data_IF_583184506119
#
_entry.id   IF_583184506119
#
_cell.length_a   1.000
_cell.length_b   1.000
_cell.length_c   1.000
_cell.angle_alpha   90.00
_cell.angle_beta   90.00
_cell.angle_gamma   90.00
#
_symmetry.space_group_name_H-M   'P 1'
#
loop_
_entity.id
_entity.type
_entity.pdbx_description
1 polymer ?
#
# COMPACT_ATOMS: atom_id res chain seq x y z
N UNK A 1 10.75 14.47 -40.47
CA UNK A 1 10.22 13.92 -38.94
C UNK A 1 11.69 13.17 -38.24
N UNK A 2 11.95 13.89 -37.26
CA UNK A 2 12.81 13.71 -36.55
C UNK A 2 12.63 12.40 -35.70
N UNK A 3 13.92 11.81 -35.68
CA UNK A 3 13.33 10.08 -34.75
C UNK A 3 13.43 10.82 -33.52
N UNK A 4 12.59 9.92 -32.55
CA UNK A 4 12.10 9.95 -30.70
C UNK A 4 13.67 10.41 -30.59
N UNK A 5 14.01 11.52 -30.05
CA UNK A 5 15.54 11.41 -29.04
C UNK A 5 14.83 10.58 -27.58
N UNK A 6 14.42 9.57 -27.50
CA UNK A 6 14.48 8.66 -26.06
C UNK A 6 15.73 8.87 -25.61
N UNK A 7 15.64 10.18 -24.35
CA UNK A 7 16.41 10.49 -24.06
C UNK A 7 17.04 8.81 -22.67
N UNK A 8 18.09 8.48 -22.86
CA UNK A 8 18.66 7.28 -23.03
C UNK A 8 19.04 7.07 -21.61
N UNK A 9 17.81 6.49 -20.38
CA UNK A 9 18.34 6.75 -18.81
C UNK A 9 20.38 6.60 -18.66
N UNK A 10 20.19 7.88 -18.13
CA UNK A 10 21.78 7.69 -17.77
C UNK A 10 22.44 5.77 -17.08
N UNK A 11 23.63 5.68 -17.48
CA UNK A 11 24.18 4.31 -17.08
C UNK A 11 24.21 4.17 -15.82
N UNK A 12 24.11 5.11 -15.13
CA UNK A 12 24.30 5.58 -13.13
C UNK A 12 22.87 5.42 -12.71
N UNK A 13 21.66 5.44 -13.08
CA UNK A 13 20.34 5.62 -12.58
C UNK A 13 20.38 4.44 -11.90
N UNK A 14 19.93 4.36 -10.20
CA UNK A 14 19.66 3.32 -9.70
C UNK A 14 18.43 2.72 -9.74
N UNK A 15 17.38 3.90 -9.86
CA UNK A 15 15.93 3.77 -9.50
C UNK A 15 16.02 4.52 -11.15
N UNK A 16 14.74 3.97 -11.67
CA UNK A 16 13.49 4.76 -12.83
C UNK A 16 13.22 5.51 -11.97
N UNK A 17 12.52 6.42 -11.98
CA UNK A 17 11.68 7.23 -11.16
C UNK A 17 9.56 7.28 -11.74
N UNK A 18 9.91 6.64 -13.22
CA UNK A 18 8.66 6.18 -13.51
C UNK A 18 8.39 4.75 -13.34
N UNK A 19 9.08 3.80 -12.41
CA UNK A 19 9.26 2.53 -12.38
C UNK A 19 8.57 2.60 -11.02
N UNK A 20 9.27 3.09 -9.81
CA UNK A 20 9.03 3.77 -8.52
C UNK A 20 7.57 4.52 -8.35
N UNK A 21 7.15 4.97 -9.43
CA UNK A 21 5.73 6.49 -8.93
C UNK A 21 4.80 4.84 -9.80
N UNK A 22 5.02 4.33 -10.42
CA UNK A 22 4.07 3.19 -11.25
C UNK A 22 4.49 1.97 -9.65
N UNK A 23 4.97 1.90 -9.21
CA UNK A 23 4.75 0.79 -8.46
C UNK A 23 4.35 1.24 -6.62
N UNK A 24 4.79 2.68 -6.25
CA UNK A 24 3.77 2.90 -5.10
C UNK A 24 2.49 3.28 -5.45
N UNK A 25 1.78 3.61 -6.41
CA UNK A 25 0.21 4.10 -7.01
C UNK A 25 -0.09 2.15 -7.06
N UNK A 26 0.29 1.26 -7.58
CA UNK A 26 0.12 -0.11 -7.45
C UNK A 26 0.03 -0.86 -5.79
N UNK A 27 1.28 -0.33 -5.05
CA UNK A 27 1.18 -0.72 -3.78
C UNK A 27 -0.41 0.06 -3.14
N UNK A 28 0.06 1.13 -3.02
CA UNK A 28 -1.35 1.85 -1.94
C UNK A 28 -2.62 1.77 -3.01
N UNK A 29 -3.00 0.72 -4.21
CA UNK A 29 -4.01 0.34 -4.47
C UNK A 29 -4.47 -0.79 -4.10
N UNK A 30 -3.27 -1.77 -4.19
CA UNK A 30 -3.17 -2.97 -3.39
C UNK A 30 -3.88 -3.14 -1.74
N UNK A 31 -3.04 -2.00 -1.33
CA UNK A 31 -3.32 -1.79 0.30
C UNK A 31 -5.05 -1.56 0.59
N UNK A 32 -5.40 -1.04 -0.35
CA UNK A 32 -7.23 -0.81 -0.09
C UNK A 32 -7.92 -1.84 -0.77
N UNK A 33 -7.11 -2.54 -1.53
CA UNK A 33 -7.89 -3.89 -1.97
C UNK A 33 -7.83 -5.03 -1.23
N UNK A 34 -6.82 -5.09 -0.79
CA UNK A 34 -6.84 -6.43 0.67
C UNK A 34 -7.73 -5.64 1.85
N UNK A 35 -7.37 -4.46 2.34
CA UNK A 35 -8.44 -4.45 3.04
C UNK A 35 -10.01 -4.11 2.96
N UNK A 36 -10.35 -4.05 1.23
CA UNK A 36 -11.46 -4.17 1.45
C UNK A 36 -12.15 -5.62 1.33
N UNK A 37 -10.91 -6.43 1.25
CA UNK A 37 -11.36 -8.28 1.09
C UNK A 37 -11.79 -8.12 2.85
N UNK A 38 -10.60 -8.05 3.81
CA UNK A 38 -10.41 -8.02 5.29
C UNK A 38 -12.07 -7.06 5.65
N UNK A 39 -12.76 -6.21 5.14
CA UNK A 39 -13.77 -5.50 5.59
C UNK A 39 -15.30 -6.10 5.58
N UNK A 40 -14.83 -7.03 3.80
CA UNK A 40 -16.30 -7.88 3.62
C UNK A 40 -15.94 -8.82 3.63
N UNK A 41 -14.93 -9.46 4.18
CA UNK A 41 -15.51 -10.76 5.22
C UNK A 41 -15.81 -10.87 6.85
N UNK A 42 -15.23 -9.45 7.14
CA UNK A 42 -15.25 -8.98 8.58
C UNK A 42 -17.31 -9.23 8.41
N UNK A 43 -17.50 -8.14 7.55
CA UNK A 43 -19.23 -8.19 7.49
C UNK A 43 -20.17 -9.22 7.45
N UNK A 44 -19.24 -10.43 6.48
CA UNK A 44 -19.68 -11.51 6.13
C UNK A 44 -19.91 -12.33 7.45
N UNK A 45 -19.12 -12.36 7.94
CA UNK A 45 -18.66 -13.19 9.91
C UNK A 45 -20.14 -12.14 10.46
N UNK A 46 -20.06 -11.07 10.97
CA UNK A 46 -20.64 -10.11 11.79
C UNK A 46 -22.29 -10.69 11.16
N UNK A 47 -22.71 -10.20 9.82
CA UNK A 47 -23.67 -10.77 8.93
C UNK A 47 -24.08 -12.49 9.58
N UNK A 48 -23.48 -13.42 9.24
CA UNK A 48 -23.41 -15.03 9.75
C UNK A 48 -24.01 -14.91 11.23
N UNK A 49 -23.01 -13.92 12.38
CA UNK A 49 -23.12 -14.29 13.51
C UNK A 49 -24.51 -13.80 14.28
N UNK A 50 -24.67 -12.55 13.40
CA UNK A 50 -26.30 -12.06 13.80
C UNK A 50 -27.35 -12.53 12.98
N UNK A 51 -27.27 -13.07 11.71
CA UNK A 51 -28.55 -14.46 11.21
C UNK A 51 -28.44 -15.51 12.47
N UNK A 52 -27.64 -15.98 13.01
CA UNK A 52 -27.78 -17.09 13.66
C UNK A 52 -28.20 -17.02 14.92
N UNK A 53 -27.49 -15.73 15.43
CA UNK A 53 -28.28 -15.53 16.92
C UNK A 53 -29.52 -15.14 16.87
N UNK A 54 -30.59 -14.75 15.80
CA UNK A 54 -32.00 -14.29 15.16
C UNK A 54 -32.78 -15.17 14.98
N UNK A 55 -31.98 -16.03 14.35
CA UNK A 55 -32.64 -16.93 13.45
C UNK A 55 -32.74 -18.57 14.27
N UNK A 56 -31.47 -18.89 14.59
CA UNK A 56 -31.45 -20.20 15.68
C UNK A 56 -31.14 -20.10 16.88
N UNK A 57 -31.63 -18.77 17.54
CA UNK A 57 -31.46 -18.57 18.63
C UNK A 57 -29.98 -18.58 19.18
N UNK A 58 -29.29 -18.72 18.85
CA UNK A 58 -27.93 -19.23 19.60
C UNK A 58 -27.64 -17.74 20.72
N UNK A 59 -27.11 -18.33 21.83
CA UNK A 59 -26.42 -17.23 22.42
C UNK A 59 -25.89 -16.47 22.55
N UNK A 60 -25.82 -15.24 22.52
CA UNK A 60 -24.71 -14.44 22.03
C UNK A 60 -23.77 -14.50 23.15
N UNK A 61 -22.13 -14.94 22.08
CA UNK A 61 -20.80 -14.86 22.42
C UNK A 61 -20.27 -13.64 22.19
N UNK A 62 -20.05 -12.96 23.44
CA UNK A 62 -19.36 -11.85 23.29
C UNK A 62 -18.23 -11.76 23.05
N UNK A 63 -17.43 -12.59 23.65
CA UNK A 63 -15.90 -13.23 23.30
C UNK A 63 -16.09 -13.17 21.61
N UNK A 64 -16.53 -14.22 20.85
CA UNK A 64 -16.88 -14.25 19.65
C UNK A 64 -16.73 -12.87 18.84
N UNK A 65 -17.77 -12.02 19.26
CA UNK A 65 -18.00 -10.54 18.47
C UNK A 65 -16.74 -10.01 19.05
N UNK A 66 -16.06 -9.70 20.00
CA UNK A 66 -14.87 -9.01 20.52
C UNK A 66 -13.29 -9.65 19.76
N UNK A 67 -13.65 -10.99 19.61
CA UNK A 67 -12.49 -11.22 18.43
C UNK A 67 -12.76 -11.36 17.44
N UNK A 68 -14.05 -10.57 16.74
CA UNK A 68 -13.95 -10.86 15.50
C UNK A 68 -13.90 -9.53 14.77
N UNK A 69 -13.45 -8.48 16.15
CA UNK A 69 -12.90 -6.99 15.70
C UNK A 69 -11.60 -6.82 15.39
N UNK A 70 -11.14 -8.17 15.42
CA UNK A 70 -9.39 -8.38 15.17
C UNK A 70 -9.37 -8.26 13.91
N UNK A 71 -10.35 -8.89 12.93
CA UNK A 71 -10.18 -9.09 11.62
C UNK A 71 -10.03 -7.71 10.79
N UNK A 72 -10.61 -6.62 11.14
CA UNK A 72 -10.91 -5.69 10.37
C UNK A 72 -9.14 -4.68 10.91
N UNK A 73 -8.92 -4.67 12.14
CA UNK A 73 -7.54 -4.42 12.72
C UNK A 73 -6.48 -4.81 12.03
N UNK A 74 -6.26 -6.45 11.56
CA UNK A 74 -5.78 -6.77 10.46
C UNK A 74 -5.39 -6.34 9.57
N UNK A 75 -6.40 -5.95 8.42
CA UNK A 75 -6.79 -5.35 7.27
C UNK A 75 -6.09 -3.78 7.71
N UNK A 76 -6.34 -3.30 8.70
CA UNK A 76 -6.15 -2.13 8.56
C UNK A 76 -4.40 -1.90 9.04
N UNK A 77 -3.82 -2.80 9.52
CA UNK A 77 -2.36 -3.27 9.58
C UNK A 77 -1.18 -3.73 8.38
N UNK A 78 -2.24 -4.46 7.49
CA UNK A 78 -1.59 -4.57 6.11
C UNK A 78 -1.89 -3.46 5.41
N UNK A 79 -2.44 -2.79 5.25
CA UNK A 79 -3.05 -1.31 5.02
C UNK A 79 -2.14 -0.04 5.26
N UNK A 80 -1.83 -0.26 6.44
CA UNK A 80 -0.81 0.41 6.48
C UNK A 80 0.48 0.20 6.77
N UNK A 81 0.83 -0.95 6.77
CA UNK A 81 2.42 -1.01 6.15
C UNK A 81 2.35 -1.25 4.96
N UNK A 82 1.45 -1.30 3.93
CA UNK A 82 2.00 -0.86 2.08
C UNK A 82 1.63 0.52 2.47
N UNK A 83 1.22 1.58 2.73
CA UNK A 83 0.97 2.44 2.90
C UNK A 83 2.41 3.07 3.57
N UNK A 84 3.07 2.52 4.21
CA UNK A 84 4.27 2.87 4.77
C UNK A 84 5.41 2.62 3.92
N UNK A 85 5.25 1.69 3.25
CA UNK A 85 6.73 1.03 2.11
C UNK A 85 6.24 2.02 0.58
N UNK A 86 4.84 2.30 0.33
CA UNK A 86 4.75 3.15 -0.49
C UNK A 86 5.71 4.38 -0.41
N UNK A 87 5.34 5.31 1.39
CA UNK A 87 6.23 6.37 1.49
C UNK A 87 7.17 6.17 1.11
N UNK A 88 7.88 5.14 1.57
CA UNK A 88 9.09 4.64 1.96
C UNK A 88 10.04 5.09 0.61
N UNK A 89 9.17 4.41 -0.58
CA UNK A 89 10.33 4.40 -1.98
C UNK A 89 9.82 5.86 -1.95
N UNK A 90 9.10 6.68 -2.46
CA UNK A 90 8.94 8.10 -2.47
C UNK A 90 10.31 8.62 -1.75
N UNK A 91 10.84 8.80 -0.15
CA UNK A 91 11.55 8.99 0.55
C UNK A 91 12.64 8.70 -0.23
N UNK A 92 13.27 7.51 -0.70
CA UNK A 92 14.46 7.03 -1.03
C UNK A 92 14.61 7.77 -2.61
N UNK A 93 13.57 7.84 -3.08
CA UNK A 93 13.16 8.94 -4.51
C UNK A 93 14.32 10.27 -4.45
N UNK A 94 13.56 10.67 -3.44
CA UNK A 94 14.01 12.04 -2.83
C UNK A 94 15.44 12.64 -2.44
N UNK A 95 15.81 11.05 -2.35
CA UNK A 95 17.55 10.95 -1.25
C UNK A 95 18.12 10.75 -2.65
N UNK A 96 17.56 10.59 -3.54
CA UNK A 96 18.00 9.92 -5.07
C UNK A 96 18.31 11.41 -5.83
N UNK A 97 17.52 11.96 -6.02
CA UNK A 97 17.04 12.99 -7.09
C UNK A 97 18.14 13.93 -6.28
N UNK A 98 18.26 14.50 -4.91
CA UNK A 98 19.00 15.45 -4.26
C UNK A 98 20.32 15.52 -4.35
N UNK A 99 20.81 13.47 -3.90
CA UNK A 99 22.11 13.74 -4.29
C UNK A 99 22.90 13.74 -5.55
N UNK A 100 21.71 13.43 -6.97
CA UNK A 100 22.19 13.84 -7.91
C UNK A 100 22.35 15.21 -8.13
N UNK A 101 21.07 16.06 -7.73
CA UNK A 101 21.70 17.55 -7.89
C UNK A 101 23.13 18.05 -7.06
N UNK A 102 22.77 17.45 -6.10
CA UNK A 102 24.07 18.18 -5.51
C UNK A 102 25.67 17.50 -5.93
N UNK A 103 26.02 16.39 -6.45
CA UNK A 103 26.61 15.92 -7.71
C UNK A 103 27.39 16.50 -8.85
N UNK A 104 25.93 17.67 -9.47
CA UNK A 104 26.16 18.03 -10.34
C UNK A 104 26.74 19.91 -10.04
N UNK A 105 26.96 20.22 -9.12
CA UNK A 105 26.92 21.32 -8.36
C UNK A 105 28.84 21.44 -8.37
N UNK A 106 29.38 19.70 -7.75
CA UNK A 106 30.49 20.07 -7.19
C UNK A 106 32.01 20.03 -8.72
N UNK A 107 30.88 19.45 -10.49
CA UNK A 107 31.64 19.45 -11.15
C UNK A 107 31.80 20.83 -11.83
N UNK A 108 32.21 21.92 -11.44
CA UNK A 108 32.02 22.92 -11.67
C UNK A 108 32.50 23.79 -11.56
N UNK A 109 33.77 23.42 -10.45
CA UNK A 109 34.99 24.10 -10.01
C UNK A 109 36.13 23.64 -10.72
#
# INVERSE_FOLDING_TARGET
>A
MTPDEKRLPFLGTYFDCDSVLRLERRMRWLGWAIFAIYLLQYVYDMGMFLYNNLVNQFAIDWMYLLFNLGRPFQGLMILAVLHGLAAALLILLDIEQNTRRAGRFINIK
#
